data_IF_238003975709
#
_entry.id   IF_238003975709
#
_cell.length_a   1.000
_cell.length_b   1.000
_cell.length_c   1.000
_cell.angle_alpha   90.00
_cell.angle_beta   90.00
_cell.angle_gamma   90.00
#
_symmetry.space_group_name_H-M   'P 1'
#
loop_
_entity.id
_entity.type
_entity.pdbx_description
1 polymer ?
#
# COMPACT_ATOMS: atom_id res chain seq x y z
N UNK A 1 26.17 -29.79 -11.77
CA UNK A 1 26.25 -28.16 -10.97
C UNK A 1 25.03 -27.77 -11.83
N UNK A 2 23.52 -27.92 -11.47
CA UNK A 2 22.13 -27.01 -11.90
C UNK A 2 23.01 -26.06 -12.46
N UNK A 3 22.63 -25.15 -13.39
CA UNK A 3 22.22 -23.54 -13.73
C UNK A 3 21.46 -23.08 -13.55
N UNK A 4 21.72 -21.87 -12.38
CA UNK A 4 21.36 -20.73 -11.69
C UNK A 4 20.05 -20.46 -12.40
N UNK A 5 19.85 -20.30 -13.68
CA UNK A 5 19.49 -19.52 -14.20
C UNK A 5 17.88 -20.70 -14.83
N UNK A 6 18.05 -22.08 -15.11
CA UNK A 6 17.05 -22.77 -14.94
C UNK A 6 16.48 -22.97 -13.55
N UNK A 7 17.30 -23.27 -12.84
CA UNK A 7 16.69 -23.53 -11.18
C UNK A 7 15.38 -22.36 -11.06
N UNK A 8 15.93 -21.11 -11.06
CA UNK A 8 15.27 -19.71 -10.57
C UNK A 8 13.57 -19.59 -11.93
N UNK A 9 14.20 -20.64 -13.08
CA UNK A 9 12.53 -20.56 -13.72
C UNK A 9 11.93 -21.44 -13.24
N UNK A 10 12.19 -22.88 -12.61
CA UNK A 10 11.55 -23.79 -11.98
C UNK A 10 11.13 -23.26 -10.68
N UNK A 11 11.59 -22.62 -9.97
CA UNK A 11 11.16 -21.97 -8.47
C UNK A 11 9.84 -21.11 -9.12
N UNK A 12 9.69 -20.36 -9.78
CA UNK A 12 9.36 -19.84 -10.31
C UNK A 12 7.78 -20.29 -11.45
N UNK A 13 7.43 -21.02 -11.89
CA UNK A 13 6.77 -22.15 -12.18
C UNK A 13 6.04 -22.56 -10.86
N UNK A 14 6.36 -23.40 -10.02
CA UNK A 14 6.11 -23.98 -9.12
C UNK A 14 5.58 -22.75 -8.17
N UNK A 15 5.97 -21.60 -8.08
CA UNK A 15 5.26 -20.60 -7.19
C UNK A 15 3.75 -20.40 -8.18
N UNK A 16 3.61 -20.13 -9.43
CA UNK A 16 2.50 -19.84 -10.35
C UNK A 16 1.26 -21.01 -9.41
N UNK A 17 1.81 -22.04 -9.11
CA UNK A 17 0.91 -23.44 -8.46
C UNK A 17 0.73 -22.87 -7.42
N UNK A 18 1.12 -22.35 -6.32
CA UNK A 18 0.89 -21.38 -5.12
C UNK A 18 0.27 -20.33 -5.00
N UNK A 19 0.61 -19.93 -5.64
CA UNK A 19 0.35 -18.24 -5.86
C UNK A 19 -0.86 -17.74 -7.52
N UNK A 20 -1.88 -18.74 -7.90
CA UNK A 20 -2.21 -18.27 -9.42
C UNK A 20 -2.77 -17.12 -9.53
N UNK A 21 -1.72 -16.47 -10.58
CA UNK A 21 -2.01 -14.86 -11.16
C UNK A 21 -1.60 -14.19 -10.95
N UNK A 22 0.03 -14.55 -10.08
CA UNK A 22 0.57 -13.56 -9.12
C UNK A 22 1.01 -12.20 -9.62
N UNK A 23 1.43 -12.67 -11.36
CA UNK A 23 1.43 -11.43 -12.07
C UNK A 23 0.57 -10.55 -12.15
N UNK A 24 -0.54 -10.79 -11.97
CA UNK A 24 -1.85 -10.28 -12.33
C UNK A 24 -2.42 -9.18 -10.78
N UNK A 25 -1.66 -10.09 -9.81
CA UNK A 25 -2.68 -8.99 -8.43
C UNK A 25 -1.95 -7.32 -8.41
N UNK A 26 -3.60 -6.85 -8.48
CA UNK A 26 -2.86 -5.54 -8.04
C UNK A 26 -2.08 -5.59 -6.56
N UNK A 27 -1.93 -4.16 -6.35
CA UNK A 27 -1.44 -3.55 -5.16
C UNK A 27 -2.29 -3.93 -3.91
N UNK A 28 -3.41 -3.70 -3.81
CA UNK A 28 -4.21 -3.94 -2.70
C UNK A 28 -4.27 -5.80 -2.43
N UNK A 29 -4.17 -6.56 -3.64
CA UNK A 29 -4.00 -8.46 -3.17
C UNK A 29 -2.22 -8.30 -2.91
N UNK A 30 -1.53 -7.62 -3.13
CA UNK A 30 -0.27 -7.77 -2.74
C UNK A 30 -0.08 -7.25 -0.93
N UNK A 31 -1.20 -5.89 -0.85
CA UNK A 31 -1.29 -5.83 0.42
C UNK A 31 -1.82 -6.85 1.39
N UNK A 32 -2.67 -7.27 1.02
CA UNK A 32 -3.71 -8.38 1.59
C UNK A 32 -2.56 -9.38 1.87
N UNK A 33 -1.81 -9.86 1.25
CA UNK A 33 -1.11 -11.45 0.80
C UNK A 33 0.23 -11.29 2.19
N UNK A 34 0.76 -10.38 2.01
CA UNK A 34 1.51 -9.59 3.28
C UNK A 34 1.22 -9.24 4.28
N UNK A 35 0.14 -8.72 4.84
CA UNK A 35 -0.72 -8.78 5.96
C UNK A 35 -1.98 -10.21 6.24
N UNK A 36 -1.78 -11.32 5.90
CA UNK A 36 -2.53 -12.07 6.52
C UNK A 36 -0.83 -13.11 6.80
N UNK A 37 0.73 -12.65 6.70
CA UNK A 37 1.39 -13.72 7.36
C UNK A 37 1.93 -12.72 8.28
N UNK A 38 1.87 -11.30 8.84
CA UNK A 38 2.00 -10.57 9.72
C UNK A 38 1.92 -11.69 10.79
N UNK A 39 2.32 -11.79 11.62
CA UNK A 39 2.25 -12.29 13.08
C UNK A 39 1.64 -12.18 13.92
N UNK A 40 1.66 -10.50 14.52
CA UNK A 40 0.65 -9.92 15.68
C UNK A 40 -0.48 -9.58 14.51
N UNK A 41 -0.75 -9.60 13.23
CA UNK A 41 -2.47 -9.65 12.94
C UNK A 41 -2.73 -10.79 13.12
N UNK A 42 -1.90 -12.21 12.60
CA UNK A 42 -2.65 -13.50 13.09
C UNK A 42 -3.01 -13.34 14.33
N UNK A 43 -2.10 -12.80 15.32
CA UNK A 43 -1.82 -13.37 17.03
C UNK A 43 -3.43 -12.72 17.57
N UNK A 44 -3.39 -11.01 17.35
CA UNK A 44 -4.85 -10.59 17.17
C UNK A 44 -5.99 -11.07 16.29
N UNK A 45 -6.36 -11.78 15.02
CA UNK A 45 -6.84 -12.33 14.88
C UNK A 45 -7.37 -13.89 15.59
N UNK A 46 -6.59 -14.84 16.31
CA UNK A 46 -6.28 -15.63 16.96
C UNK A 46 -6.95 -15.20 17.97
N UNK A 47 -6.88 -14.33 18.64
CA UNK A 47 -6.94 -13.71 20.42
C UNK A 47 -8.58 -13.49 19.71
N UNK A 48 -8.99 -12.67 18.68
CA UNK A 48 -10.57 -12.04 18.67
C UNK A 48 -11.01 -13.64 18.82
N UNK A 49 -10.85 -14.72 18.06
CA UNK A 49 -11.16 -15.89 18.07
C UNK A 49 -12.36 -16.70 19.25
N UNK A 50 -11.17 -16.20 20.29
CA UNK A 50 -11.51 -16.11 21.65
C UNK A 50 -12.43 -15.83 22.53
N UNK A 51 -12.27 -14.67 21.88
CA UNK A 51 -13.39 -13.56 22.56
C UNK A 51 -15.12 -13.89 22.83
N UNK A 52 -15.64 -13.30 23.77
CA UNK A 52 -17.32 -13.35 23.50
C UNK A 52 -17.56 -12.36 22.56
N UNK A 53 -19.22 -12.42 22.05
CA UNK A 53 -19.49 -11.96 20.87
C UNK A 53 -19.63 -10.59 20.55
N UNK A 54 -19.75 -9.94 21.99
CA UNK A 54 -19.81 -8.35 22.19
C UNK A 54 -18.69 -7.86 22.07
N UNK A 55 -17.22 -8.16 22.68
CA UNK A 55 -16.25 -7.73 22.54
C UNK A 55 -15.68 -7.96 21.26
N UNK A 56 -16.27 -9.23 20.66
CA UNK A 56 -15.54 -9.17 19.67
C UNK A 56 -15.86 -8.38 18.51
N UNK A 57 -17.14 -7.22 18.14
CA UNK A 57 -17.26 -6.23 16.77
C UNK A 57 -16.43 -5.01 17.52
N UNK A 58 -16.05 -4.75 18.75
CA UNK A 58 -15.58 -3.58 19.17
C UNK A 58 -13.89 -3.99 18.47
N UNK A 59 -13.12 -5.25 18.95
CA UNK A 59 -12.04 -5.48 18.80
C UNK A 59 -11.86 -5.79 16.88
N UNK A 60 -12.79 -6.24 16.21
CA UNK A 60 -12.61 -6.28 15.15
C UNK A 60 -12.55 -5.24 14.35
N UNK A 61 -13.16 -3.90 14.83
CA UNK A 61 -13.28 -2.82 14.21
C UNK A 61 -11.82 -1.94 14.16
N UNK A 62 -11.41 -2.24 15.69
CA UNK A 62 -10.06 -1.64 16.06
C UNK A 62 -9.16 -2.20 15.30
N UNK A 63 -8.75 -3.41 14.88
CA UNK A 63 -8.09 -4.51 14.28
C UNK A 63 -8.03 -3.83 12.83
N UNK A 64 -9.48 -3.62 12.82
CA UNK A 64 -9.36 -3.29 10.74
C UNK A 64 -9.01 -1.59 10.76
N UNK A 65 -8.81 -1.04 11.36
CA UNK A 65 -8.66 0.77 11.91
C UNK A 65 -6.72 0.44 12.30
N UNK A 66 -6.46 -0.45 12.29
CA UNK A 66 -4.77 -1.00 12.80
C UNK A 66 -4.26 -0.96 11.92
N UNK A 67 -4.34 -1.94 10.84
CA UNK A 67 -4.32 -2.54 9.70
C UNK A 67 -4.64 -2.05 7.89
N UNK A 68 -5.38 -0.12 8.45
CA UNK A 68 -6.02 0.27 7.38
C UNK A 68 -7.08 -0.54 6.50
N UNK A 69 -7.61 -1.59 6.99
CA UNK A 69 -8.68 -2.19 6.42
C UNK A 69 -9.87 -1.60 6.90
N UNK A 70 -10.99 -1.40 5.32
CA UNK A 70 -12.19 -1.02 5.66
C UNK A 70 -13.34 -2.03 6.37
N UNK A 71 -12.79 -3.36 6.45
CA UNK A 71 -13.66 -4.02 7.32
C UNK A 71 -12.65 -4.80 7.83
N UNK A 72 -12.94 -5.86 9.07
CA UNK A 72 -12.43 -6.99 9.51
C UNK A 72 -12.40 -7.98 8.53
N UNK A 73 -11.04 -8.42 8.27
CA UNK A 73 -11.10 -9.62 7.36
C UNK A 73 -10.23 -10.97 8.29
N UNK A 74 -10.43 -11.97 8.67
CA UNK A 74 -9.59 -12.84 9.08
C UNK A 74 -8.45 -13.15 7.85
N UNK A 75 -7.54 -13.85 9.02
CA UNK A 75 -6.14 -13.94 7.55
C UNK A 75 -6.20 -15.58 7.11
N UNK A 76 -7.37 -16.33 7.58
CA UNK A 76 -7.81 -17.40 7.00
C UNK A 76 -8.43 -17.37 6.24
N UNK A 77 -9.55 -16.19 5.71
CA UNK A 77 -10.45 -16.14 4.73
C UNK A 77 -9.45 -16.39 3.41
N UNK A 78 -10.87 -17.31 2.43
CA UNK A 78 -10.04 -17.75 1.21
C UNK A 78 -10.52 -16.92 0.02
N UNK A 79 -11.28 -15.41 0.78
CA UNK A 79 -11.86 -14.79 -0.40
C UNK A 79 -10.93 -13.98 -0.95
N UNK A 80 -11.30 -13.81 -1.60
CA UNK A 80 -10.22 -12.69 -2.97
C UNK A 80 -10.46 -11.33 -1.94
N UNK A 81 -9.42 -10.40 -1.68
CA UNK A 81 -9.74 -9.52 -1.18
C UNK A 81 -10.13 -8.40 -2.17
N UNK A 82 -11.44 -8.03 -1.59
CA UNK A 82 -11.42 -6.65 -3.04
C UNK A 82 -11.53 -5.42 -2.73
N UNK A 83 -12.18 -4.43 -2.55
CA UNK A 83 -12.03 -3.67 -1.69
C UNK A 83 -11.65 -3.30 -0.19
N UNK A 84 -11.23 -4.32 0.51
CA UNK A 84 -11.19 -4.37 1.90
C UNK A 84 -10.20 -3.62 2.69
N UNK A 85 -9.06 -2.59 1.96
CA UNK A 85 -8.27 -1.19 2.21
C UNK A 85 -9.29 -0.06 2.23
N UNK A 86 -9.07 0.67 3.36
CA UNK A 86 -9.60 2.28 3.04
C UNK A 86 -8.91 2.93 2.02
N UNK A 87 -9.89 2.79 0.90
CA UNK A 87 -9.26 4.07 0.13
C UNK A 87 -10.34 5.43 0.06
N UNK A 88 -10.19 6.12 1.39
CA UNK A 88 -10.50 7.81 0.97
C UNK A 88 -12.06 7.97 1.02
N UNK A 89 -12.52 7.88 2.21
CA UNK A 89 -13.68 8.32 2.54
C UNK A 89 -13.77 9.97 2.15
N UNK A 90 -14.13 10.24 0.93
CA UNK A 90 -14.77 11.84 0.56
C UNK A 90 -16.16 12.33 0.88
N UNK A 91 -16.52 12.81 2.04
CA UNK A 91 -17.63 12.80 2.12
C UNK A 91 -18.42 14.17 1.58
N UNK A 92 -19.18 14.50 1.36
CA UNK A 92 -19.65 15.68 0.68
C UNK A 92 -21.18 15.44 1.34
N UNK A 93 -21.35 16.61 1.22
CA UNK A 93 -23.38 17.34 2.24
C UNK A 93 -24.09 17.38 0.69
N UNK A 94 -24.90 16.88 0.99
CA UNK A 94 -25.93 17.35 0.14
C UNK A 94 -26.23 18.91 -0.28
N UNK A 95 -26.69 19.53 -1.43
CA UNK A 95 -26.82 20.84 -1.07
C UNK A 95 -28.25 20.98 -0.59
N UNK A 96 -29.28 20.29 -0.33
CA UNK A 96 -30.79 20.36 -0.25
C UNK A 96 -30.57 20.08 1.43
N UNK A 97 -29.24 20.08 2.41
CA UNK A 97 -29.79 19.84 3.39
C UNK A 97 -30.02 21.08 4.14
N UNK A 98 -31.73 21.18 5.05
CA UNK A 98 -32.20 21.98 5.35
C UNK A 98 -31.84 22.39 6.77
N UNK A 99 -31.10 21.44 7.39
CA UNK A 99 -30.27 21.82 8.62
C UNK A 99 -28.62 22.22 8.54
N UNK A 100 -28.32 23.00 9.75
CA UNK A 100 -27.13 23.59 10.10
C UNK A 100 -26.01 22.25 10.32
N UNK A 101 -25.81 21.92 9.95
CA UNK A 101 -24.79 20.20 10.55
C UNK A 101 -23.74 20.91 10.89
N UNK A 102 -23.63 20.99 12.60
CA UNK A 102 -22.49 21.42 13.64
C UNK A 102 -21.62 19.78 12.93
N UNK A 103 -20.45 20.20 12.65
CA UNK A 103 -19.57 19.27 12.53
C UNK A 103 -18.51 19.05 13.68
N UNK A 104 -18.31 18.69 14.46
CA UNK A 104 -17.48 18.50 15.40
C UNK A 104 -16.34 17.58 14.78
N UNK A 105 -14.99 17.70 14.86
CA UNK A 105 -14.27 17.08 13.54
C UNK A 105 -12.96 17.04 14.58
N UNK A 106 -12.40 15.98 15.31
CA UNK A 106 -10.84 15.79 16.27
C UNK A 106 -9.79 15.59 15.30
N UNK A 107 -8.91 16.12 15.41
CA UNK A 107 -7.77 16.37 14.15
C UNK A 107 -6.72 15.98 15.13
N UNK A 108 -5.86 14.48 14.35
CA UNK A 108 -5.17 14.02 15.09
C UNK A 108 -3.69 14.48 14.88
N UNK A 109 -2.30 14.31 15.19
CA UNK A 109 -1.22 14.96 14.59
C UNK A 109 -0.94 13.97 13.27
N UNK A 110 -0.58 14.98 13.00
CA UNK A 110 -0.32 14.59 10.99
C UNK A 110 -1.33 14.47 10.13
N UNK A 111 -3.14 14.28 10.66
CA UNK A 111 -3.98 14.52 9.78
C UNK A 111 -4.50 16.43 9.76
N UNK A 112 -5.03 16.89 8.49
CA UNK A 112 -5.00 17.83 8.07
C UNK A 112 -6.75 17.52 7.54
N UNK A 113 -7.62 18.49 7.41
CA UNK A 113 -8.76 18.66 7.59
C UNK A 113 -8.95 19.96 5.95
N UNK A 114 -9.65 19.91 4.84
CA UNK A 114 -9.55 20.72 4.02
C UNK A 114 -11.14 20.86 4.09
N UNK A 115 -12.04 21.91 4.36
CA UNK A 115 -13.00 22.40 4.25
C UNK A 115 -13.42 23.60 2.80
N UNK A 116 -13.95 22.76 1.72
CA UNK A 116 -14.23 24.04 0.95
C UNK A 116 -15.54 24.16 0.81
N UNK A 117 -15.66 25.62 0.46
CA UNK A 117 -16.70 26.61 0.19
C UNK A 117 -17.09 26.18 -1.18
N UNK A 118 -18.06 25.56 -1.40
CA UNK A 118 -18.43 25.24 -3.10
C UNK A 118 -19.57 26.24 -3.69
N UNK A 119 -19.83 27.06 -2.36
CA UNK A 119 -21.11 28.09 -2.52
C UNK A 119 -20.02 28.86 -3.40
N UNK A 120 -19.30 29.68 -2.79
CA UNK A 120 -17.99 30.77 -3.15
C UNK A 120 -17.35 30.39 -4.58
N UNK A 121 -17.58 29.01 -5.40
CA UNK A 121 -17.10 28.71 -6.52
C UNK A 121 -18.08 28.39 -7.21
N UNK A 122 -19.67 28.55 -7.60
CA UNK A 122 -20.47 28.60 -8.15
C UNK A 122 -20.36 29.68 -9.28
N UNK A 123 -19.52 30.31 -9.26
CA UNK A 123 -19.50 32.02 -10.06
C UNK A 123 -18.52 32.01 -11.17
N UNK A 124 -17.47 31.00 -10.43
CA UNK A 124 -16.63 31.04 -11.09
C UNK A 124 -14.86 29.59 -11.00
N UNK A 125 -14.78 29.54 -12.02
CA UNK A 125 -13.90 27.89 -11.69
C UNK A 125 -12.17 28.63 -11.08
N UNK A 126 -12.22 29.85 -11.23
CA UNK A 126 -11.31 30.88 -10.64
C UNK A 126 -10.62 30.72 -9.26
N UNK A 127 -12.49 30.61 -8.12
CA UNK A 127 -12.30 30.34 -7.07
C UNK A 127 -12.34 29.30 -6.69
N UNK A 128 -12.65 28.47 -7.68
CA UNK A 128 -12.56 27.27 -6.92
C UNK A 128 -10.73 26.28 -7.34
N UNK A 129 -10.52 26.76 -8.30
CA UNK A 129 -9.03 26.73 -8.59
C UNK A 129 -8.07 27.31 -7.39
N UNK A 130 -8.93 28.88 -7.07
CA UNK A 130 -7.49 29.36 -5.91
C UNK A 130 -8.32 28.54 -4.41
N UNK A 131 -9.33 27.65 -4.03
CA UNK A 131 -9.90 27.38 -3.07
C UNK A 131 -8.76 25.89 -3.45
N UNK A 132 -8.52 24.97 -4.06
CA UNK A 132 -8.03 24.24 -4.42
C UNK A 132 -6.11 24.37 -4.38
N UNK A 133 -5.98 25.56 -5.33
CA UNK A 133 -4.53 25.95 -4.64
C UNK A 133 -3.82 26.26 -3.55
N UNK A 134 -4.98 27.08 -3.23
CA UNK A 134 -4.83 27.08 -1.32
C UNK A 134 -4.61 25.38 -0.66
N UNK A 135 -5.56 25.33 -0.85
CA UNK A 135 -5.92 24.02 -0.16
C UNK A 135 -4.56 22.71 -0.16
N UNK A 136 -3.87 22.97 -1.82
CA UNK A 136 -2.68 22.22 -1.88
C UNK A 136 -1.09 23.17 -0.94
N UNK A 137 -1.18 24.13 -1.38
CA UNK A 137 -0.14 24.75 -0.51
C UNK A 137 -0.12 24.88 0.69
N UNK A 138 -1.44 24.61 1.34
CA UNK A 138 -1.34 24.75 2.91
C UNK A 138 -0.74 23.51 3.01
N UNK A 139 -1.07 22.04 2.37
CA UNK A 139 -1.16 21.05 2.70
C UNK A 139 0.00 20.58 2.54
N UNK A 140 0.85 20.70 1.21
CA UNK A 140 2.35 20.81 0.92
C UNK A 140 2.85 21.22 1.99
N UNK A 141 2.78 22.72 2.49
CA UNK A 141 3.70 23.28 3.51
C UNK A 141 3.23 22.24 4.57
N UNK A 142 2.42 21.99 5.09
CA UNK A 142 1.76 21.11 6.57
C UNK A 142 3.00 19.80 5.88
N UNK A 143 2.66 19.08 5.23
CA UNK A 143 3.72 18.05 5.00
C UNK A 143 5.08 18.38 4.97
N UNK A 144 5.26 19.72 4.35
CA UNK A 144 7.03 20.21 3.99
C UNK A 144 7.35 20.25 6.07
N UNK A 145 6.28 21.01 6.72
CA UNK A 145 6.89 21.03 7.64
C UNK A 145 7.07 19.56 8.55
N UNK A 146 5.72 18.68 8.60
CA UNK A 146 6.11 17.15 8.85
C UNK A 146 7.18 16.44 8.24
N UNK A 147 7.51 17.02 7.27
CA UNK A 147 8.51 16.23 6.66
C UNK A 147 10.21 17.04 7.10
N UNK A 148 10.10 18.17 7.27
CA UNK A 148 10.98 19.30 8.09
C UNK A 148 11.28 18.35 9.58
N UNK A 149 10.42 18.10 10.41
CA UNK A 149 10.06 17.86 11.65
C UNK A 149 11.01 15.87 10.88
N UNK A 150 10.44 15.09 10.26
CA UNK A 150 11.03 13.99 9.72
C UNK A 150 12.73 14.20 9.33
N UNK A 151 12.22 14.96 8.88
CA UNK A 151 13.45 15.77 8.27
C UNK A 151 15.20 15.34 8.93
N UNK A 152 14.27 16.01 10.04
CA UNK A 152 15.23 16.46 11.29
C UNK A 152 15.16 14.97 11.47
N UNK A 153 14.81 14.50 11.68
CA UNK A 153 14.67 12.98 11.93
C UNK A 153 15.16 12.00 10.77
N UNK A 154 15.64 12.46 10.03
CA UNK A 154 15.89 11.74 8.77
C UNK A 154 16.62 12.29 7.56
N UNK A 155 17.86 13.26 7.89
CA UNK A 155 18.71 13.74 7.65
C UNK A 155 19.85 12.51 6.88
N UNK A 156 19.22 11.13 6.80
CA UNK A 156 19.63 10.43 5.74
C UNK A 156 18.38 9.95 4.28
N UNK A 157 18.90 10.22 3.63
CA UNK A 157 18.98 9.43 2.38
C UNK A 157 17.72 9.79 1.35
N UNK A 158 17.86 10.75 0.40
CA UNK A 158 16.93 10.94 -0.74
C UNK A 158 17.12 9.56 -1.53
N UNK A 159 16.27 10.09 -3.24
CA UNK A 159 16.37 9.47 -4.42
C UNK A 159 14.83 9.16 -5.23
N UNK A 160 14.83 9.62 -5.94
CA UNK A 160 13.20 9.27 -6.97
C UNK A 160 13.86 9.82 -8.64
N UNK A 161 14.74 8.88 -9.46
CA UNK A 161 13.96 8.82 -10.67
C UNK A 161 13.88 7.45 -11.64
N UNK A 162 13.67 6.33 -10.81
CA UNK A 162 13.73 5.08 -11.53
C UNK A 162 12.26 4.22 -11.51
N UNK A 163 11.43 4.86 -12.05
CA UNK A 163 10.07 3.72 -12.16
C UNK A 163 9.30 2.96 -12.38
N UNK A 164 9.62 3.20 -14.47
CA UNK A 164 8.92 2.13 -15.30
C UNK A 164 9.86 0.47 -15.25
N UNK A 165 11.19 0.75 -15.51
CA UNK A 165 12.08 -0.57 -15.38
C UNK A 165 11.65 -1.32 -14.10
N UNK A 166 11.05 -0.65 -12.97
CA UNK A 166 10.61 -1.17 -11.77
C UNK A 166 9.73 -1.97 -11.56
N UNK A 167 9.05 -1.88 -12.69
CA UNK A 167 7.50 -2.51 -11.98
C UNK A 167 7.44 -4.11 -12.67
N UNK A 168 8.14 -4.10 -13.14
CA UNK A 168 8.24 -5.67 -14.05
C UNK A 168 8.98 -6.76 -12.78
N UNK A 169 10.53 -6.11 -12.75
CA UNK A 169 10.78 -6.52 -11.25
C UNK A 169 10.87 -6.33 -9.99
N UNK A 170 9.44 -5.96 -9.96
CA UNK A 170 8.93 -5.58 -8.65
C UNK A 170 8.10 -6.70 -8.59
N UNK A 171 7.35 -7.50 -9.24
CA UNK A 171 6.57 -8.56 -8.97
C UNK A 171 7.04 -9.65 -8.73
N UNK A 172 8.36 -9.98 -9.74
CA UNK A 172 9.17 -10.85 -8.83
C UNK A 172 9.55 -11.01 -7.62
N UNK A 173 10.15 -9.78 -7.11
CA UNK A 173 10.69 -9.60 -6.03
C UNK A 173 9.59 -9.79 -4.84
N UNK A 174 8.39 -9.46 -5.01
CA UNK A 174 7.21 -9.49 -3.94
C UNK A 174 6.71 -10.96 -3.64
N UNK A 175 7.00 -11.74 -5.33
CA UNK A 175 6.56 -13.43 -4.89
C UNK A 175 7.78 -14.00 -3.84
N UNK A 176 8.98 -13.29 -4.06
CA UNK A 176 10.57 -14.45 -3.57
C UNK A 176 9.87 -13.63 -2.23
N UNK A 177 9.92 -12.85 -1.66
CA UNK A 177 9.79 -11.90 -0.78
C UNK A 177 8.33 -13.00 0.06
N UNK A 178 7.38 -12.91 -0.12
CA UNK A 178 5.87 -13.74 0.04
C UNK A 178 6.39 -15.53 0.41
N UNK A 179 7.41 -16.00 -0.36
CA UNK A 179 8.02 -17.27 -0.26
C UNK A 179 8.70 -17.18 0.75
N UNK A 180 9.75 -15.90 1.28
CA UNK A 180 10.42 -16.38 2.53
C UNK A 180 9.53 -16.12 3.36
N UNK A 181 8.44 -15.19 4.22
CA UNK A 181 7.76 -15.57 4.68
C UNK A 181 7.13 -16.86 4.92
N UNK A 182 6.44 -17.22 4.15
CA UNK A 182 6.19 -18.74 4.05
C UNK A 182 6.58 -19.78 4.60
N UNK A 183 8.30 -19.54 4.04
CA UNK A 183 9.34 -20.80 4.60
C UNK A 183 9.28 -20.03 6.17
N UNK A 184 9.84 -19.14 6.72
CA UNK A 184 9.81 -18.21 8.27
C UNK A 184 9.08 -18.37 9.11
N UNK A 185 7.40 -18.83 8.11
CA UNK A 185 6.43 -19.50 8.96
C UNK A 185 6.37 -20.99 9.66
N UNK A 186 6.75 -21.53 8.45
CA UNK A 186 7.12 -23.17 8.05
C UNK A 186 8.27 -23.80 9.70
N UNK A 187 9.52 -22.79 9.60
CA UNK A 187 10.48 -23.41 9.90
C UNK A 187 11.00 -21.71 10.79
N UNK A 188 10.69 -22.29 12.31
CA UNK A 188 11.40 -20.85 12.97
C UNK A 188 12.77 -21.08 13.64
N UNK A 189 13.23 -22.10 13.23
CA UNK A 189 15.05 -22.20 13.28
C UNK A 189 15.93 -21.96 12.05
N UNK A 190 15.02 -21.79 11.10
CA UNK A 190 16.26 -21.39 9.74
C UNK A 190 16.22 -19.84 9.87
N UNK A 191 17.50 -19.38 9.55
CA UNK A 191 17.79 -17.97 9.64
C UNK A 191 17.05 -17.37 8.55
N UNK A 192 16.56 -15.79 8.46
CA UNK A 192 16.67 -15.43 7.33
C UNK A 192 17.35 -15.09 6.19
N UNK A 193 18.64 -15.48 6.61
CA UNK A 193 19.13 -15.09 5.36
C UNK A 193 19.67 -16.63 5.18
N UNK A 194 19.57 -17.95 5.44
CA UNK A 194 19.55 -19.08 5.16
C UNK A 194 18.17 -19.59 3.95
N UNK A 195 17.00 -18.79 4.37
CA UNK A 195 16.09 -18.70 3.86
C UNK A 195 16.15 -18.15 2.29
N UNK A 196 16.49 -16.67 2.39
CA UNK A 196 16.71 -16.12 1.34
C UNK A 196 18.07 -16.29 -0.15
N UNK A 197 18.54 -17.53 0.73
CA UNK A 197 19.69 -17.78 -0.29
C UNK A 197 19.53 -18.90 -1.06
N UNK A 198 18.01 -19.54 -0.37
CA UNK A 198 17.48 -20.59 -1.14
C UNK A 198 16.62 -20.04 -1.80
N UNK A 199 15.90 -19.18 -1.82
CA UNK A 199 14.68 -18.58 -2.82
C UNK A 199 15.62 -17.36 -3.71
N UNK A 200 16.58 -17.15 -3.24
CA UNK A 200 17.74 -16.05 -4.59
C UNK A 200 18.99 -17.11 -4.95
N UNK A 201 18.49 -18.21 -5.71
CA UNK A 201 19.81 -19.14 -6.16
C UNK A 201 20.88 -18.38 -6.40
N UNK A 202 20.72 -16.86 -7.87
CA UNK A 202 21.83 -16.20 -7.75
C UNK A 202 22.10 -15.07 -7.31
N UNK A 203 22.40 -15.32 -6.13
CA UNK A 203 22.75 -14.73 -5.16
C UNK A 203 21.78 -13.39 -4.45
N UNK A 204 22.01 -12.64 -3.35
CA UNK A 204 21.49 -11.35 -3.09
C UNK A 204 22.56 -10.57 -3.03
N UNK A 205 22.19 -9.47 -3.45
CA UNK A 205 23.06 -7.86 -4.25
C UNK A 205 22.59 -7.11 -3.52
N UNK A 206 23.43 -5.72 -3.07
CA UNK A 206 22.94 -4.96 -2.92
C UNK A 206 23.07 -3.94 -3.87
N UNK A 207 22.81 -2.59 -3.61
CA UNK A 207 22.80 -1.53 -4.87
C UNK A 207 24.02 -1.52 -6.18
N UNK A 208 25.06 -1.67 -5.21
CA UNK A 208 26.33 -1.87 -6.54
C UNK A 208 26.92 -2.68 -6.91
N UNK A 209 25.97 -4.17 -6.50
CA UNK A 209 26.43 -5.25 -7.04
C UNK A 209 27.50 -6.47 -6.28
N UNK A 210 27.71 -5.53 -4.88
CA UNK A 210 28.47 -6.47 -3.93
C UNK A 210 27.30 -7.55 -3.37
N UNK A 211 27.89 -8.68 -2.68
CA UNK A 211 27.35 -9.69 -2.75
C UNK A 211 26.47 -9.52 -0.98
N UNK A 212 26.20 -9.69 -0.56
CA UNK A 212 25.14 -9.51 1.13
C UNK A 212 25.86 -10.64 1.94
N UNK A 213 26.18 -10.33 3.49
CA UNK A 213 26.53 -11.00 3.98
C UNK A 213 25.13 -11.12 4.66
N UNK A 214 24.91 -12.65 5.55
CA UNK A 214 23.81 -13.05 6.52
C UNK A 214 23.62 -11.91 7.14
N UNK A 215 23.79 -11.02 8.17
CA UNK A 215 23.24 -9.73 9.00
C UNK A 215 22.93 -8.84 8.02
N UNK A 216 23.70 -8.53 6.93
CA UNK A 216 22.93 -7.72 5.84
C UNK A 216 21.25 -8.13 4.88
N UNK A 217 21.55 -9.47 4.88
CA UNK A 217 20.28 -10.07 4.45
C UNK A 217 18.97 -10.23 5.30
N UNK A 218 19.69 -10.86 6.98
CA UNK A 218 18.80 -10.41 7.69
C UNK A 218 17.69 -8.66 7.58
N UNK A 219 19.06 -7.88 7.53
CA UNK A 219 18.49 -6.41 7.74
C UNK A 219 17.77 -6.33 6.76
N UNK A 220 17.89 -6.23 5.66
CA UNK A 220 17.11 -5.67 4.53
C UNK A 220 15.78 -6.44 4.31
N UNK A 221 15.75 -7.81 4.56
CA UNK A 221 13.98 -8.69 4.66
C UNK A 221 13.38 -7.97 6.11
N UNK A 222 14.17 -7.96 7.36
CA UNK A 222 13.75 -7.07 8.43
C UNK A 222 12.94 -6.19 7.71
N UNK A 223 13.58 -4.89 7.94
CA UNK A 223 13.03 -3.71 7.20
C UNK A 223 12.08 -3.69 6.02
N UNK A 224 12.60 -4.60 4.81
CA UNK A 224 11.42 -4.96 4.18
C UNK A 224 10.32 -5.59 4.42
N UNK A 225 10.26 -5.92 5.92
CA UNK A 225 9.20 -6.98 6.17
C UNK A 225 8.48 -5.69 7.57
N UNK A 226 9.26 -4.93 7.93
CA UNK A 226 8.54 -3.88 8.58
C UNK A 226 7.90 -2.63 7.19
N UNK A 227 8.43 -2.28 6.47
CA UNK A 227 8.03 -1.58 5.47
C UNK A 227 6.33 -2.49 4.82
N UNK A 228 6.61 -3.65 4.81
CA UNK A 228 5.34 -4.28 4.22
C UNK A 228 4.34 -4.48 4.92
N UNK A 229 4.44 -4.40 6.16
CA UNK A 229 3.35 -4.35 7.27
C UNK A 229 3.14 -2.82 7.87
N UNK A 230 4.31 -2.18 7.45
CA UNK A 230 3.25 -0.65 7.48
C UNK A 230 2.98 -0.19 5.66
N UNK A 231 3.12 -0.85 4.59
CA UNK A 231 2.33 -0.66 3.35
C UNK A 231 1.21 -0.60 3.33
N UNK A 232 -0.06 -1.01 4.05
CA UNK A 232 -1.14 -1.05 3.79
C UNK A 232 -1.10 1.14 3.93
N UNK A 233 -0.21 1.64 4.77
CA UNK A 233 -0.19 2.68 4.79
C UNK A 233 0.56 4.16 4.03
N UNK A 234 1.55 3.05 3.07
CA UNK A 234 2.10 3.60 1.68
C UNK A 234 1.44 3.67 0.71
N UNK A 235 0.36 2.51 0.34
CA UNK A 235 -0.40 2.09 -0.31
C UNK A 235 -1.54 3.23 -0.42
N UNK A 236 -2.10 3.56 0.66
CA UNK A 236 -2.51 5.23 0.38
C UNK A 236 -1.94 6.15 -0.44
N UNK A 237 -0.68 6.28 -0.66
CA UNK A 237 -0.01 7.50 -1.11
C UNK A 237 0.23 6.62 -3.27
N UNK A 238 0.86 6.02 -2.89
CA UNK A 238 1.16 4.96 -4.37
C UNK A 238 -0.60 5.14 -5.16
N UNK A 239 -1.63 5.02 -4.78
CA UNK A 239 -2.93 4.72 -5.36
C UNK A 239 -3.49 5.79 -5.63
N UNK A 240 -2.67 7.05 -4.97
CA UNK A 240 -3.08 8.56 -5.55
C UNK A 240 -2.86 9.14 -6.53
N UNK A 241 -1.31 8.26 -6.66
CA UNK A 241 -0.43 8.96 -7.64
C UNK A 241 -1.10 7.76 -9.16
N UNK A 242 -1.54 7.08 -8.68
CA UNK A 242 -2.06 5.99 -10.02
C UNK A 242 -3.25 6.07 -10.37
N UNK A 243 -3.86 6.92 -9.80
CA UNK A 243 -5.43 7.42 -10.23
C UNK A 243 -4.77 8.61 -11.31
N UNK A 244 -4.19 9.29 -11.55
CA UNK A 244 -3.43 10.52 -12.06
C UNK A 244 -3.22 10.21 -13.64
N UNK A 245 -2.41 8.81 -13.80
CA UNK A 245 -2.29 8.27 -15.35
C UNK A 245 -3.45 7.40 -15.66
N UNK A 246 -4.65 6.83 -14.92
CA UNK A 246 -5.48 6.16 -16.02
C UNK A 246 -6.72 6.96 -16.02
N UNK A 247 -7.14 8.44 -15.34
CA UNK A 247 -7.86 9.74 -15.59
C UNK A 247 -7.35 10.45 -16.98
N UNK A 248 -6.50 10.74 -16.77
CA UNK A 248 -5.66 11.29 -18.23
C UNK A 248 -5.74 10.55 -19.05
N UNK A 249 -5.24 9.41 -19.33
CA UNK A 249 -5.88 8.67 -20.70
C UNK A 249 -7.45 8.46 -21.34
N UNK A 250 -7.77 8.17 -20.02
CA UNK A 250 -9.65 8.23 -20.15
C UNK A 250 -10.28 9.79 -21.03
N UNK A 251 -9.47 10.58 -20.56
CA UNK A 251 -10.26 11.86 -20.96
C UNK A 251 -10.03 12.11 -22.60
N UNK A 252 -8.37 11.86 -22.97
CA UNK A 252 -8.05 12.15 -24.42
C UNK A 252 -8.69 11.17 -25.45
N UNK A 253 -8.86 9.91 -24.97
CA UNK A 253 -9.73 8.94 -25.74
C UNK A 253 -11.47 9.62 -26.02
N UNK A 254 -11.87 10.34 -24.85
CA UNK A 254 -13.35 10.53 -24.81
C UNK A 254 -13.45 11.75 -26.08
N UNK A 255 -12.24 12.89 -25.37
CA UNK A 255 -12.58 14.19 -26.36
C UNK A 255 -12.32 13.76 -28.03
N UNK A 256 -11.71 12.49 -28.51
CA UNK A 256 -11.45 12.08 -29.59
C UNK A 256 -12.77 11.87 -30.47
N UNK A 257 -13.61 11.02 -29.78
CA UNK A 257 -14.74 10.45 -29.97
C UNK A 257 -15.90 11.85 -30.33
N UNK A 258 -15.86 12.64 -29.27
CA UNK A 258 -16.70 13.66 -29.60
C UNK A 258 -16.07 14.84 -30.74
N UNK A 259 -15.44 14.63 -31.31
CA UNK A 259 -14.57 15.33 -32.81
C UNK A 259 -15.22 14.58 -33.97
N UNK A 260 -15.56 13.67 -33.91
CA UNK A 260 -15.80 12.32 -35.01
C UNK A 260 -17.48 12.70 -35.11
N UNK A 261 -18.55 12.85 -34.11
CA UNK A 261 -19.34 13.04 -34.27
C UNK A 261 -20.47 14.67 -34.36
N UNK A 262 -19.40 15.55 -34.77
CA UNK A 262 -19.64 16.92 -35.28
C UNK A 262 -19.54 16.92 -36.83
N UNK A 263 -19.35 16.53 -37.44
CA UNK A 263 -19.34 16.47 -38.93
C UNK A 263 -20.82 15.37 -39.56
#
# INVERSE_FOLDING_TARGET
MENPIEKNKEMILQWEKEYPGYHLWGNQRWAWEFLKRNQEFRKECDELNKMDQSRRIVFERIIAEKYGLKKFLSYDNKVKPGNIFLIGTIKCWPFDAEEDNNIELSIQPGQFVIVFNVHKTLDGDFEFDAQINKAKKELKQYREELLLAKNKEDSDLSVERKNDRKKKTWTKNYIRHLKINDERLKDKKTTWANIARQIFPDGIYDKDGGKLEDFEIVSKYHKMMKASLEKPKEYRSILLSDKESSFSGKIEKHMKMKKFFKN
#
